data_IF_709799432602
#
_entry.id   IF_709799432602
#
_cell.length_a   1.000
_cell.length_b   1.000
_cell.length_c   1.000
_cell.angle_alpha   90.00
_cell.angle_beta   90.00
_cell.angle_gamma   90.00
#
_symmetry.space_group_name_H-M   'P 1'
#
loop_
_entity.id
_entity.type
_entity.pdbx_description
1 polymer ?
#
# COMPACT_ATOMS: atom_id res chain seq x y z
N UNK A 1 15.94 -20.04 16.23
CA UNK A 1 15.01 -20.52 15.79
C UNK A 1 14.16 -20.78 15.55
N UNK A 2 12.79 -19.55 15.55
CA UNK A 2 11.77 -19.34 16.20
C UNK A 2 11.01 -20.34 15.13
N UNK A 3 11.28 -21.04 13.81
CA UNK A 3 10.41 -21.09 12.90
C UNK A 3 10.86 -22.43 11.73
N UNK A 4 11.91 -23.18 12.65
CA UNK A 4 12.57 -24.96 12.55
C UNK A 4 10.82 -25.51 12.81
N UNK A 5 10.61 -26.41 11.79
CA UNK A 5 10.04 -27.01 12.15
C UNK A 5 8.44 -27.16 11.89
N UNK A 6 8.17 -25.85 11.40
CA UNK A 6 6.67 -25.54 11.22
C UNK A 6 6.65 -25.87 9.49
N UNK A 7 5.87 -26.22 9.15
CA UNK A 7 5.01 -26.49 7.48
C UNK A 7 4.55 -25.40 7.03
N UNK A 8 4.94 -25.11 5.37
CA UNK A 8 4.27 -23.76 5.05
C UNK A 8 3.40 -23.28 5.04
N UNK A 9 2.47 -24.13 5.39
CA UNK A 9 1.06 -23.78 5.73
C UNK A 9 0.84 -23.15 7.13
N UNK A 10 1.28 -23.41 7.95
CA UNK A 10 1.81 -22.67 9.42
C UNK A 10 2.54 -21.43 9.35
N UNK A 11 3.57 -21.58 8.42
CA UNK A 11 4.15 -20.56 8.20
C UNK A 11 3.71 -18.98 7.54
N UNK A 12 2.49 -19.62 6.72
CA UNK A 12 2.05 -18.46 5.85
C UNK A 12 0.76 -17.90 6.66
N UNK A 13 0.82 -16.39 6.66
CA UNK A 13 0.15 -15.56 7.29
C UNK A 13 -1.15 -15.30 6.66
N UNK A 14 -1.87 -15.83 6.27
CA UNK A 14 -2.86 -15.73 5.51
C UNK A 14 -3.05 -17.06 4.59
N UNK A 15 -4.63 -17.15 4.63
CA UNK A 15 -5.35 -18.15 3.60
C UNK A 15 -5.70 -17.46 2.48
N UNK A 16 -6.34 -18.26 1.44
CA UNK A 16 -6.67 -17.73 0.12
C UNK A 16 -7.79 -16.86 0.09
N UNK A 17 -8.68 -16.96 1.56
CA UNK A 17 -9.64 -15.23 1.63
C UNK A 17 -8.45 -13.95 1.94
N UNK A 18 -8.10 -14.22 2.82
CA UNK A 18 -6.96 -13.27 2.83
C UNK A 18 -6.22 -12.49 1.97
N UNK A 19 -5.78 -13.36 0.94
CA UNK A 19 -5.27 -12.63 -0.44
C UNK A 19 -6.30 -12.23 -1.04
N UNK A 20 -7.68 -13.04 -1.00
CA UNK A 20 -8.38 -12.82 -2.05
C UNK A 20 -8.93 -10.87 -1.73
N UNK A 21 -9.21 -10.60 -0.25
CA UNK A 21 -9.55 -9.87 0.42
C UNK A 21 -8.75 -8.68 0.12
N UNK A 22 -6.99 -8.88 0.34
CA UNK A 22 -6.20 -7.99 0.10
C UNK A 22 -5.94 -7.28 -1.19
N UNK A 23 -6.28 -8.30 -2.58
CA UNK A 23 -6.58 -7.55 -3.79
C UNK A 23 -7.45 -7.05 -3.99
N UNK A 24 -9.07 -6.97 -3.28
CA UNK A 24 -9.91 -6.25 -3.83
C UNK A 24 -9.43 -5.03 -2.19
N UNK A 25 -8.81 -4.94 -1.88
CA UNK A 25 -8.81 -3.81 -1.28
C UNK A 25 -7.56 -2.90 -1.79
N UNK A 26 -6.67 -3.63 -2.57
CA UNK A 26 -6.03 -2.80 -3.57
C UNK A 26 -6.71 -2.41 -4.71
N UNK A 27 -7.46 -2.73 -5.03
CA UNK A 27 -7.65 -2.68 -6.04
C UNK A 27 -9.45 -1.60 -5.98
N UNK A 28 -9.22 -1.28 -4.39
CA UNK A 28 -10.39 0.01 -4.20
C UNK A 28 -9.32 1.06 -4.15
N UNK A 29 -8.30 1.13 -3.02
CA UNK A 29 -7.52 1.88 -3.07
C UNK A 29 -7.14 2.66 -4.53
N UNK A 30 -6.70 1.97 -5.70
CA UNK A 30 -6.50 1.87 -6.63
C UNK A 30 -7.52 3.41 -7.81
N UNK A 31 -8.92 2.61 -7.56
CA UNK A 31 -9.94 3.32 -7.88
C UNK A 31 -10.33 4.67 -7.20
N UNK A 32 -9.67 4.60 -5.94
CA UNK A 32 -9.66 6.29 -5.20
C UNK A 32 -9.12 6.79 -5.54
N UNK A 33 -7.48 6.27 -6.58
CA UNK A 33 -6.56 7.07 -6.36
C UNK A 33 -7.15 7.60 -7.92
N UNK A 34 -7.70 6.83 -9.12
CA UNK A 34 -8.01 7.36 -10.17
C UNK A 34 -9.36 8.39 -10.30
N UNK A 35 -9.78 7.78 -9.44
CA UNK A 35 -11.52 8.89 -8.72
C UNK A 35 -11.28 10.06 -8.38
N UNK A 36 -9.67 10.58 -7.37
CA UNK A 36 -8.94 11.60 -7.45
C UNK A 36 -8.82 12.27 -8.63
N UNK A 37 -7.94 11.75 -9.58
CA UNK A 37 -7.50 12.47 -10.23
C UNK A 37 -8.67 12.56 -11.21
N UNK A 38 -9.30 11.91 -11.35
CA UNK A 38 -10.41 12.69 -12.37
C UNK A 38 -11.52 13.70 -12.03
N UNK A 39 -11.23 13.83 -10.11
CA UNK A 39 -12.20 15.26 -9.81
C UNK A 39 -10.98 16.05 -9.72
N UNK A 40 -9.94 16.02 -10.03
CA UNK A 40 -9.17 17.38 -10.03
C UNK A 40 -9.02 17.76 -11.53
N UNK A 41 -9.85 17.20 -12.32
CA UNK A 41 -9.30 17.58 -14.04
C UNK A 41 -8.15 17.40 -14.30
N UNK A 42 -6.87 16.37 -13.49
CA UNK A 42 -5.37 16.33 -14.06
C UNK A 42 -5.02 15.05 -14.30
N UNK A 43 -5.30 14.89 -15.39
CA UNK A 43 -5.29 13.69 -15.89
C UNK A 43 -3.68 13.24 -16.53
N UNK A 44 -2.82 13.82 -15.75
CA UNK A 44 -1.15 13.50 -16.30
C UNK A 44 -0.26 12.97 -15.64
N UNK A 45 0.95 12.09 -16.22
CA UNK A 45 1.55 11.25 -14.98
C UNK A 45 1.95 11.80 -13.57
N UNK A 46 2.34 12.87 -13.98
CA UNK A 46 3.04 14.22 -13.02
C UNK A 46 1.75 14.11 -12.22
N UNK A 47 0.54 14.29 -12.58
CA UNK A 47 -0.53 14.71 -11.28
C UNK A 47 -0.75 13.27 -10.75
N UNK A 48 -0.93 12.11 -11.53
CA UNK A 48 -0.85 10.91 -10.74
C UNK A 48 0.12 10.30 -10.02
N UNK A 49 1.46 10.58 -10.19
CA UNK A 49 2.57 10.38 -9.31
C UNK A 49 2.20 11.37 -7.64
N UNK A 50 2.23 12.55 -8.45
CA UNK A 50 2.35 13.71 -6.86
C UNK A 50 0.84 12.91 -5.92
N UNK A 51 0.09 12.90 -6.27
CA UNK A 51 -1.30 12.13 -5.67
C UNK A 51 -1.06 10.74 -5.45
N UNK A 52 -0.36 9.88 -5.76
CA UNK A 52 0.08 8.77 -5.24
C UNK A 52 0.78 8.57 -4.41
N UNK A 53 1.92 9.80 -4.27
CA UNK A 53 2.95 9.85 -3.35
C UNK A 53 2.04 10.24 -2.15
N UNK A 54 1.15 11.16 -2.13
CA UNK A 54 0.54 11.69 -1.36
C UNK A 54 -0.56 10.82 -0.04
N UNK A 55 -0.89 9.69 -0.90
CA UNK A 55 -2.14 8.78 -0.45
C UNK A 55 -0.99 7.83 0.22
N UNK A 56 -0.01 7.62 -0.45
CA UNK A 56 1.47 6.49 0.05
C UNK A 56 1.47 7.12 1.43
N UNK A 57 2.19 8.35 1.65
CA UNK A 57 2.55 9.28 2.55
C UNK A 57 1.28 9.46 3.49
N UNK A 58 0.46 9.41 3.40
CA UNK A 58 -1.24 9.09 4.26
C UNK A 58 -1.27 8.26 5.08
N UNK A 59 -0.85 7.24 4.24
CA UNK A 59 -0.92 5.49 4.74
C UNK A 59 -0.12 5.31 5.81
N UNK A 60 1.17 5.93 5.32
CA UNK A 60 2.78 5.75 5.78
C UNK A 60 2.50 6.18 7.12
N UNK A 61 1.87 7.63 7.39
CA UNK A 61 1.96 8.03 8.65
C UNK A 61 0.96 7.50 9.82
N UNK A 62 -0.29 7.07 9.26
CA UNK A 62 -1.35 5.92 9.75
C UNK A 62 -0.83 4.92 10.28
N UNK A 63 0.03 4.17 9.51
CA UNK A 63 1.11 3.08 9.86
C UNK A 63 1.67 3.36 10.89
N UNK A 64 2.19 4.70 10.85
CA UNK A 64 3.37 4.84 11.41
C UNK A 64 2.95 5.21 13.48
N UNK A 65 1.66 5.61 13.30
CA UNK A 65 0.88 6.24 14.24
C UNK A 65 0.95 4.77 15.83
N UNK A 66 0.38 3.50 14.85
CA UNK A 66 0.47 2.26 15.23
C UNK A 66 1.79 1.76 15.81
N UNK A 67 2.70 1.94 14.88
CA UNK A 67 3.97 1.49 15.12
C UNK A 67 4.49 2.03 15.97
N UNK A 68 4.17 3.28 16.64
CA UNK A 68 4.72 4.10 17.75
C UNK A 68 4.30 3.46 19.32
N UNK A 69 3.38 3.15 19.14
CA UNK A 69 2.48 2.35 20.55
C UNK A 69 2.62 1.03 20.22
N UNK A 70 3.07 -0.08 19.33
CA UNK A 70 3.59 -0.87 19.24
C UNK A 70 4.75 -1.49 19.79
N UNK A 71 5.81 -1.00 19.62
CA UNK A 71 6.80 -1.03 20.77
C UNK A 71 7.95 -1.67 18.90
N UNK A 72 7.70 -1.99 17.93
CA UNK A 72 8.18 -3.09 17.03
C UNK A 72 9.52 -1.80 16.46
N UNK A 73 10.43 -2.66 15.63
CA UNK A 73 11.40 -2.12 15.63
C UNK A 73 11.38 -1.18 14.03
N UNK A 74 11.56 -0.30 13.73
CA UNK A 74 12.07 0.74 12.76
C UNK A 74 12.28 0.25 11.32
N UNK A 75 13.05 -0.43 11.46
CA UNK A 75 13.30 -1.61 10.46
C UNK A 75 12.67 -1.79 9.52
N UNK A 76 11.25 -2.52 10.38
CA UNK A 76 10.24 -3.10 9.83
C UNK A 76 9.27 -2.11 9.32
N UNK A 77 9.04 -0.94 9.90
CA UNK A 77 7.89 0.16 10.15
C UNK A 77 8.62 0.63 8.37
N UNK A 78 10.11 0.84 7.89
CA UNK A 78 10.26 1.43 6.58
C UNK A 78 9.78 0.21 5.72
N UNK A 79 10.27 -0.79 6.36
CA UNK A 79 9.61 -1.73 5.23
C UNK A 79 8.09 -2.08 4.59
N UNK A 80 7.53 -2.07 5.71
CA UNK A 80 5.71 -1.69 5.90
C UNK A 80 5.49 -0.56 5.05
N UNK A 81 5.86 0.49 5.41
CA UNK A 81 5.18 1.44 4.61
C UNK A 81 6.10 2.21 3.49
N UNK A 82 7.30 1.80 3.25
CA UNK A 82 7.71 1.36 1.78
C UNK A 82 7.42 0.83 0.55
N UNK A 83 6.41 -0.31 0.86
CA UNK A 83 5.71 -1.48 0.10
C UNK A 83 4.39 -0.29 -0.39
N UNK A 84 3.35 0.10 0.82
CA UNK A 84 2.67 1.10 0.53
C UNK A 84 2.91 2.63 -0.79
N UNK A 85 3.97 2.92 0.02
CA UNK A 85 4.33 3.91 -0.92
C UNK A 85 4.54 3.75 -2.19
N UNK A 86 5.23 3.21 -2.56
CA UNK A 86 5.88 2.65 -3.73
C UNK A 86 4.68 2.12 -4.25
N UNK A 87 4.19 1.17 -4.23
CA UNK A 87 2.83 0.80 -4.35
C UNK A 87 1.83 1.53 -5.17
N UNK A 88 1.08 2.62 -4.30
CA UNK A 88 0.82 3.57 -4.45
C UNK A 88 1.05 5.06 -5.42
N UNK A 89 2.58 4.93 -5.80
CA UNK A 89 3.26 5.86 -6.41
C UNK A 89 3.43 5.51 -8.46
N UNK A 90 3.65 4.02 -8.20
CA UNK A 90 3.32 2.73 -9.54
C UNK A 90 2.33 2.85 -9.89
N UNK A 91 1.09 3.24 -8.92
CA UNK A 91 -0.53 3.24 -9.39
C UNK A 91 -1.11 4.19 -9.82
N UNK A 92 -0.44 5.57 -9.11
CA UNK A 92 -0.75 6.79 -9.49
C UNK A 92 0.02 7.02 -11.19
N UNK A 93 1.38 6.23 -11.25
CA UNK A 93 2.02 6.21 -12.56
C UNK A 93 1.24 6.10 -13.68
N UNK A 94 0.74 5.04 -13.60
CA UNK A 94 0.07 3.63 -14.58
C UNK A 94 -1.42 4.71 -14.71
N UNK A 95 -1.89 4.88 -13.68
CA UNK A 95 -3.82 5.73 -13.90
C UNK A 95 -3.38 7.04 -14.65
N UNK A 96 -2.44 7.93 -13.63
CA UNK A 96 -2.33 9.05 -15.19
C UNK A 96 -1.65 9.24 -15.89
N UNK A 97 -1.03 7.95 -16.36
CA UNK A 97 -0.50 7.80 -18.35
C UNK A 97 -1.68 7.21 -18.78
N UNK A 98 -3.08 6.75 -18.16
CA UNK A 98 -3.67 6.00 -18.86
C UNK A 98 -5.17 6.67 -19.31
N UNK A 99 -5.25 8.04 -18.20
CA UNK A 99 -6.34 9.01 -18.38
C UNK A 99 -5.92 9.88 -19.28
#
# INVERSE_FOLDING_TARGET
>A
MKYRGLSKNEMSGGGAITYMLTALTALGGSFILALLLTLADESTMIAGLVVGLLIGISVSLKIGMNYLFEGHKLGLYFITIGYHLVSYAIAGLIIGCMQ
#
